data_IF_088902845804
#
_entry.id   IF_088902845804
#
_cell.length_a   1.000
_cell.length_b   1.000
_cell.length_c   1.000
_cell.angle_alpha   90.00
_cell.angle_beta   90.00
_cell.angle_gamma   90.00
#
_symmetry.space_group_name_H-M   'P 1'
#
loop_
_entity.id
_entity.type
_entity.pdbx_description
1 polymer ?
#
# COMPACT_ATOMS: atom_id res chain seq x y z
N UNK A 1 31.69 -11.48 -1.18
CA UNK A 1 30.75 -11.61 -0.38
C UNK A 1 29.32 -10.77 -0.75
N UNK A 2 28.41 -11.20 -1.15
CA UNK A 2 27.53 -9.91 -1.75
C UNK A 2 26.71 -10.40 -0.15
N UNK A 3 26.77 -9.33 0.62
CA UNK A 3 25.40 -9.29 1.75
C UNK A 3 24.69 -9.30 1.45
N UNK A 4 23.41 -10.00 0.76
CA UNK A 4 22.12 -9.88 0.93
C UNK A 4 21.46 -9.50 2.22
N UNK A 5 21.56 -7.89 2.32
CA UNK A 5 20.38 -7.29 3.28
C UNK A 5 18.92 -7.59 3.14
N UNK A 6 18.72 -8.92 3.85
CA UNK A 6 17.30 -9.62 3.66
C UNK A 6 16.70 -8.49 4.90
N UNK A 7 16.30 -7.24 4.37
CA UNK A 7 15.34 -6.92 4.81
C UNK A 7 14.34 -7.22 5.21
N UNK A 8 13.61 -6.66 6.61
CA UNK A 8 12.86 -7.21 7.79
C UNK A 8 11.58 -7.11 7.63
N UNK A 9 10.69 -7.55 7.21
CA UNK A 9 9.17 -7.26 7.22
C UNK A 9 8.71 -6.24 7.94
N UNK A 10 9.55 -5.51 9.42
CA UNK A 10 9.29 -4.80 10.01
C UNK A 10 9.29 -3.37 8.86
N UNK A 11 10.71 -2.95 8.59
CA UNK A 11 11.06 -2.30 7.64
C UNK A 11 9.93 -2.04 6.55
N UNK A 12 9.39 -3.03 5.56
CA UNK A 12 8.63 -3.01 4.46
C UNK A 12 6.97 -2.45 5.26
N UNK A 13 6.99 -2.76 6.34
CA UNK A 13 5.46 -2.24 6.88
C UNK A 13 5.77 -1.17 7.45
N UNK A 14 7.05 -0.26 7.88
CA UNK A 14 7.16 0.76 8.42
C UNK A 14 7.02 1.65 7.11
N UNK A 15 7.38 1.26 6.04
CA UNK A 15 7.49 2.24 4.51
C UNK A 15 5.78 2.10 4.25
N UNK A 16 5.00 1.33 4.25
CA UNK A 16 3.80 1.09 3.90
C UNK A 16 2.81 2.02 4.44
N UNK A 17 3.49 2.06 5.88
CA UNK A 17 2.39 2.86 6.92
C UNK A 17 2.94 4.41 6.57
N UNK A 18 3.98 4.65 6.47
CA UNK A 18 4.70 6.00 5.82
C UNK A 18 3.94 6.25 4.45
N UNK A 19 3.97 5.62 3.28
CA UNK A 19 3.36 6.00 1.99
C UNK A 19 2.12 6.18 2.27
N UNK A 20 1.19 5.55 3.13
CA UNK A 20 0.11 5.65 3.20
C UNK A 20 -0.46 7.04 3.75
N UNK A 21 0.41 7.17 4.93
CA UNK A 21 0.23 8.72 6.06
C UNK A 21 0.54 9.85 4.89
N UNK A 22 1.74 9.75 4.05
CA UNK A 22 1.95 10.50 3.46
C UNK A 22 1.07 11.59 2.68
N UNK A 23 0.32 10.24 2.02
CA UNK A 23 -0.79 10.39 0.85
C UNK A 23 -2.06 11.15 1.36
N UNK A 24 -2.43 10.66 2.95
CA UNK A 24 -3.17 11.36 3.31
C UNK A 24 -3.00 12.38 3.52
N UNK A 25 -1.63 12.90 3.88
CA UNK A 25 -1.29 14.18 3.76
C UNK A 25 -1.88 15.35 2.78
N UNK A 26 -0.89 14.61 2.05
CA UNK A 26 -1.42 15.14 0.53
C UNK A 26 -2.50 15.62 -0.34
N UNK A 27 -4.00 14.25 0.15
CA UNK A 27 -5.43 14.45 -0.05
C UNK A 27 -5.52 15.87 0.82
N UNK A 28 -5.36 15.87 1.93
CA UNK A 28 -5.82 16.79 2.84
C UNK A 28 -5.79 18.14 2.63
N UNK A 29 -4.10 18.43 1.93
CA UNK A 29 -3.32 19.56 1.88
C UNK A 29 -4.46 20.41 0.35
N UNK A 30 -4.30 19.54 -0.35
CA UNK A 30 -4.86 19.70 -1.83
C UNK A 30 -6.61 19.82 -1.42
N UNK A 31 -7.06 19.26 -0.46
CA UNK A 31 -8.77 19.71 -0.37
C UNK A 31 -8.73 20.89 0.06
N UNK A 32 -7.61 21.80 0.49
CA UNK A 32 -7.97 23.21 1.28
C UNK A 32 -7.21 24.64 0.09
N UNK A 33 -6.68 23.74 -0.94
CA UNK A 33 -6.36 24.49 -2.07
C UNK A 33 -5.00 24.74 -1.77
N UNK A 34 -4.22 24.07 -1.11
CA UNK A 34 -2.96 23.88 -1.17
C UNK A 34 -1.98 23.52 -1.50
N UNK A 35 -1.03 23.99 -2.37
CA UNK A 35 0.03 23.60 -3.32
C UNK A 35 0.89 22.58 -3.09
N UNK A 36 0.71 21.08 -3.53
CA UNK A 36 1.73 19.78 -2.65
C UNK A 36 3.12 19.65 -3.87
N UNK A 37 3.29 20.04 -4.54
CA UNK A 37 3.93 19.97 -5.95
C UNK A 37 5.38 19.26 -5.16
N UNK A 38 6.22 20.05 -4.31
CA UNK A 38 7.07 20.41 -3.32
C UNK A 38 7.15 18.86 -2.60
N UNK A 39 5.98 18.54 -2.48
CA UNK A 39 6.16 17.12 -1.55
C UNK A 39 6.02 15.80 -2.54
N UNK A 40 7.65 15.02 -2.79
CA UNK A 40 8.51 13.68 -3.24
C UNK A 40 8.33 12.56 -2.46
N UNK A 41 8.01 11.56 -2.75
CA UNK A 41 7.98 10.62 -2.25
C UNK A 41 8.74 9.11 -3.50
N UNK A 42 9.63 8.26 -3.06
CA UNK A 42 9.83 7.17 -3.55
C UNK A 42 10.07 6.40 -2.75
N UNK A 43 9.09 6.12 -1.99
CA UNK A 43 8.30 4.95 -0.99
C UNK A 43 8.09 3.79 -1.43
N UNK A 44 7.30 3.96 -2.89
CA UNK A 44 7.06 2.87 -3.23
C UNK A 44 7.97 1.80 -4.28
N UNK A 45 8.83 2.72 -4.76
CA UNK A 45 10.03 2.39 -5.32
C UNK A 45 11.39 1.23 -4.19
N UNK A 46 11.15 2.12 -3.42
CA UNK A 46 12.06 1.36 -2.03
C UNK A 46 11.29 -0.07 -1.30
N UNK A 47 9.90 0.17 -1.10
CA UNK A 47 9.37 -1.04 -1.10
C UNK A 47 9.63 -1.93 -1.87
N UNK A 48 9.72 -1.58 -3.38
CA UNK A 48 9.97 -2.90 -4.50
C UNK A 48 10.70 -3.17 -4.51
N UNK A 49 12.05 -2.50 -4.47
CA UNK A 49 13.55 -2.90 -4.17
C UNK A 49 13.85 -3.72 -2.92
N UNK A 50 12.74 -3.70 -1.73
CA UNK A 50 13.78 -4.26 -0.94
C UNK A 50 12.49 -6.02 -0.87
N UNK A 51 11.53 -5.95 -1.25
CA UNK A 51 10.83 -7.14 -1.76
C UNK A 51 11.38 -8.11 -2.88
N UNK A 52 12.66 -7.28 -3.59
CA UNK A 52 12.87 -7.88 -4.32
C UNK A 52 12.42 -8.37 -5.70
N UNK A 53 11.24 -7.38 -6.12
CA UNK A 53 10.13 -7.51 -7.23
C UNK A 53 11.49 -7.28 -8.58
N UNK A 54 11.26 -8.37 -9.70
CA UNK A 54 12.09 -8.14 -10.79
C UNK A 54 11.60 -7.32 -12.01
N UNK A 55 12.75 -5.92 -12.29
CA UNK A 55 12.04 -4.95 -12.65
C UNK A 55 11.29 -5.39 -14.22
N UNK A 56 11.28 -6.25 -14.47
CA UNK A 56 10.00 -6.50 -15.35
C UNK A 56 8.36 -6.69 -15.47
N UNK A 57 8.17 -6.73 -13.64
CA UNK A 57 7.12 -7.01 -13.20
C UNK A 57 6.98 -5.54 -12.56
N UNK A 58 7.82 -4.44 -12.38
CA UNK A 58 7.80 -3.15 -11.39
C UNK A 58 6.53 -2.86 -12.01
N UNK A 59 5.77 -2.37 -13.41
CA UNK A 59 5.15 -1.48 -13.93
C UNK A 59 3.87 -1.96 -13.62
N UNK A 60 3.80 -3.26 -13.43
CA UNK A 60 1.98 -3.67 -13.24
C UNK A 60 2.03 -3.87 -11.80
N UNK A 61 3.35 -4.06 -10.99
CA UNK A 61 2.93 -4.10 -9.95
C UNK A 61 2.89 -2.21 -9.09
N UNK A 62 3.44 -1.43 -9.83
CA UNK A 62 2.96 -0.19 -9.80
C UNK A 62 1.52 0.17 -9.78
N UNK A 63 1.43 0.05 -11.05
CA UNK A 63 -0.53 0.53 -11.64
C UNK A 63 -1.25 -0.17 -9.84
N UNK A 64 -0.74 -1.61 -10.02
CA UNK A 64 -1.71 -2.43 -8.90
C UNK A 64 -1.76 -1.72 -7.20
N UNK A 65 -0.21 -1.54 -6.77
CA UNK A 65 0.07 -0.75 -5.72
C UNK A 65 -0.74 0.73 -5.54
N UNK A 66 -1.06 1.58 -6.80
CA UNK A 66 -1.74 2.83 -6.72
C UNK A 66 -2.94 2.71 -6.62
N UNK A 67 -3.62 1.85 -7.18
CA UNK A 67 -5.01 1.74 -7.36
C UNK A 67 -5.51 1.03 -5.77
N UNK A 68 -4.41 0.05 -5.24
CA UNK A 68 -5.57 -0.68 -4.07
C UNK A 68 -4.78 0.61 -2.99
N UNK A 69 -3.75 1.31 -2.68
CA UNK A 69 -3.70 2.70 -1.87
C UNK A 69 -4.47 3.49 -2.17
N UNK A 70 -5.19 4.14 -3.18
CA UNK A 70 -6.31 5.18 -3.21
C UNK A 70 -7.42 4.25 -2.33
N UNK A 71 -7.67 2.91 -2.73
CA UNK A 71 -8.91 2.32 -2.32
C UNK A 71 -8.43 2.26 -0.68
N UNK A 72 -7.39 2.07 -0.12
CA UNK A 72 -7.17 2.39 1.43
C UNK A 72 -7.47 3.91 1.87
N UNK A 73 -7.40 4.62 1.25
CA UNK A 73 -6.98 6.19 1.25
C UNK A 73 -8.42 6.13 1.11
N UNK A 74 -9.35 5.86 0.66
CA UNK A 74 -10.70 6.42 0.46
C UNK A 74 -11.55 5.82 2.12
N UNK A 75 -10.90 4.67 2.67
CA UNK A 75 -11.56 4.85 3.92
C UNK A 75 -11.84 5.96 5.16
N UNK A 76 -12.89 6.24 6.21
CA UNK A 76 -13.06 7.33 6.63
C UNK A 76 -11.69 7.23 7.79
N UNK A 77 -11.04 8.79 7.90
CA UNK A 77 -9.83 9.02 8.48
C UNK A 77 -9.90 8.63 9.91
N UNK A 78 -10.96 9.12 10.49
CA UNK A 78 -11.25 8.05 11.97
C UNK A 78 -11.04 6.53 11.89
N UNK A 79 -11.13 5.84 11.07
CA UNK A 79 -11.09 4.74 11.02
C UNK A 79 -9.94 4.06 10.34
N UNK A 80 -9.26 4.93 9.58
CA UNK A 80 -8.08 4.74 8.95
C UNK A 80 -7.15 4.78 10.20
N UNK A 81 -6.86 6.18 10.83
CA UNK A 81 -6.48 6.32 12.13
C UNK A 81 -6.36 5.24 12.86
N UNK A 82 -7.18 4.46 13.49
CA UNK A 82 -7.49 3.42 14.53
C UNK A 82 -6.98 2.25 14.19
N UNK A 83 -6.88 1.78 12.58
CA UNK A 83 -6.65 0.70 12.09
C UNK A 83 -5.43 0.34 11.17
N UNK A 84 -4.53 1.97 10.84
CA UNK A 84 -3.65 2.02 9.83
C UNK A 84 -2.36 0.84 10.00
N UNK A 85 -1.93 0.04 11.36
CA UNK A 85 -0.65 -0.94 11.62
C UNK A 85 -1.33 -2.19 10.97
N UNK A 86 -2.26 -2.49 11.27
CA UNK A 86 -3.27 -3.38 10.89
C UNK A 86 -3.55 -3.57 9.34
N UNK A 87 -3.79 -2.38 8.95
CA UNK A 87 -3.96 -2.11 7.51
C UNK A 87 -2.61 -2.42 6.71
N UNK A 88 -1.37 -2.04 6.91
CA UNK A 88 -0.37 -1.78 6.85
C UNK A 88 -0.06 -3.26 6.65
N UNK A 89 -0.08 -4.07 7.29
CA UNK A 89 0.05 -5.62 7.81
C UNK A 89 -0.83 -6.40 6.39
N UNK A 90 -1.84 -5.92 6.65
CA UNK A 90 -2.62 -6.44 5.29
C UNK A 90 -2.31 -6.22 4.26
N UNK A 91 -1.40 -4.96 3.94
CA UNK A 91 -1.61 -4.54 2.63
C UNK A 91 0.05 -5.30 2.07
N UNK A 92 0.89 -5.17 3.06
CA UNK A 92 2.55 -6.13 2.96
C UNK A 92 1.79 -7.86 2.50
N UNK A 93 0.76 -8.33 3.38
CA UNK A 93 0.51 -9.52 2.84
C UNK A 93 0.31 -9.93 1.01
N UNK A 94 -0.60 -8.48 0.87
CA UNK A 94 -1.30 -8.43 0.09
C UNK A 94 -0.45 -8.31 -1.59
N UNK A 95 0.66 -7.24 -1.13
CA UNK A 95 1.84 -7.09 -2.09
C UNK A 95 2.64 -8.63 -2.07
N UNK A 96 2.66 -9.20 -1.12
CA UNK A 96 3.78 -10.10 -1.37
C UNK A 96 3.19 -11.18 -1.95
N UNK A 97 1.72 -11.51 -2.06
CA UNK A 97 0.80 -12.34 -2.49
C UNK A 97 1.04 -11.86 -4.53
N UNK A 98 0.50 -10.46 -4.41
CA UNK A 98 0.61 -10.33 -5.84
C UNK A 98 1.93 -10.31 -6.72
N UNK A 99 3.21 -9.93 -6.01
CA UNK A 99 4.33 -10.54 -6.47
C UNK A 99 4.43 -11.98 -6.90
N UNK A 100 4.20 -12.71 -5.97
CA UNK A 100 3.86 -14.23 -6.39
C UNK A 100 3.12 -14.37 -7.47
N UNK A 101 1.93 -13.81 -7.56
CA UNK A 101 1.06 -14.25 -8.93
C UNK A 101 1.86 -13.79 -10.06
N UNK A 102 2.67 -12.23 -10.26
CA UNK A 102 3.30 -11.57 -11.39
C UNK A 102 4.19 -12.88 -11.33
N UNK A 103 5.22 -13.26 -11.06
CA UNK A 103 6.56 -13.97 -11.13
C UNK A 103 6.09 -15.56 -11.62
N UNK A 104 4.33 -15.70 -10.93
CA UNK A 104 4.17 -17.46 -11.38
C UNK A 104 3.24 -17.33 -12.40
N UNK A 105 2.62 -16.58 -12.62
CA UNK A 105 1.54 -16.42 -13.72
C UNK A 105 0.27 -16.81 -13.13
N UNK A 106 0.36 -16.82 -11.82
CA UNK A 106 -1.27 -17.21 -11.15
C UNK A 106 -2.23 -16.29 -10.93
N UNK A 107 -3.92 -16.99 -11.35
CA UNK A 107 -4.50 -15.87 -11.29
C UNK A 107 -4.74 -15.28 -10.15
N UNK A 108 -5.03 -14.26 -10.23
CA UNK A 108 -5.73 -12.99 -9.75
C UNK A 108 -6.56 -13.73 -8.11
N UNK A 109 -6.44 -13.81 -7.38
CA UNK A 109 -6.98 -14.06 -5.78
C UNK A 109 -6.95 -13.12 -4.69
N UNK A 110 -6.37 -11.76 -5.24
CA UNK A 110 -6.46 -10.89 -3.81
C UNK A 110 -7.76 -10.37 -3.82
N UNK A 111 -8.60 -10.47 -4.87
CA UNK A 111 -9.18 -9.90 -5.32
C UNK A 111 -11.04 -10.32 -3.73
N UNK A 112 -10.70 -11.44 -3.51
CA UNK A 112 -11.50 -11.93 -2.08
C UNK A 112 -11.60 -11.79 -0.38
N UNK A 113 -9.86 -11.83 -0.48
CA UNK A 113 -9.71 -11.45 1.16
C UNK A 113 -9.18 -9.94 1.59
N UNK A 114 -8.63 -9.16 0.54
CA UNK A 114 -8.03 -8.40 0.99
C UNK A 114 -8.75 -7.05 0.70
N UNK A 115 -9.73 -7.02 -0.66
CA UNK A 115 -10.89 -6.45 -0.54
C UNK A 115 -12.16 -6.35 0.17
N UNK A 116 -11.69 -7.36 0.81
CA UNK A 116 -13.67 -7.50 1.95
C UNK A 116 -13.02 -7.24 3.33
N UNK A 117 -11.77 -6.98 3.41
CA UNK A 117 -11.56 -6.60 4.81
C UNK A 117 -11.53 -4.94 4.28
N UNK A 118 -11.20 -4.52 3.30
CA UNK A 118 -11.13 -3.21 3.06
C UNK A 118 -12.92 -2.58 2.92
N UNK A 119 -14.00 -3.85 2.65
CA UNK A 119 -15.04 -3.49 2.36
C UNK A 119 -15.73 -3.45 3.38
N UNK A 120 -15.60 -4.24 4.32
CA UNK A 120 -15.99 -4.36 5.53
C UNK A 120 -15.81 -3.16 6.30
N UNK A 121 -14.57 -1.87 6.24
CA UNK A 121 -13.92 -1.51 6.66
C UNK A 121 -14.69 -0.04 6.30
N UNK A 122 -15.08 0.37 5.00
CA UNK A 122 -15.53 0.96 4.17
C UNK A 122 -16.93 1.11 4.00
N UNK A 123 -17.94 -0.11 4.90
CA UNK A 123 -19.20 0.16 4.95
C UNK A 123 -19.74 0.52 6.68
N UNK A 124 -18.70 0.11 7.29
CA UNK A 124 -18.62 0.78 8.90
C UNK A 124 -18.76 2.49 8.96
N UNK A 125 -18.13 3.67 7.55
CA UNK A 125 -19.04 4.82 7.47
C UNK A 125 -20.11 5.09 8.02
N UNK A 126 -21.14 3.83 7.91
CA UNK A 126 -22.46 4.37 7.31
C UNK A 126 -23.18 3.88 8.75
N UNK A 127 -22.21 3.29 9.77
CA UNK A 127 -22.85 2.36 11.18
C UNK A 127 -22.76 3.57 12.33
N UNK A 128 -22.28 4.94 11.96
CA UNK A 128 -22.49 6.70 13.13
C UNK A 128 -23.87 7.28 13.24
#
# INVERSE_FOLDING_TARGET
METTMKYSKEEIILLLLADMKSRRLLIGLEATGLATDDFNSNLADLIFSKIDLPKQYEAQMYNWYEDTVYTLLEIDMHYFRIHQEFLALKFYDAILEKKNQLINQLPDTLGTHFYSILSWLKLNKYNN
#
